data_IF_745323207375
#
_entry.id   IF_745323207375
#
_cell.length_a   1.000
_cell.length_b   1.000
_cell.length_c   1.000
_cell.angle_alpha   90.00
_cell.angle_beta   90.00
_cell.angle_gamma   90.00
#
_symmetry.space_group_name_H-M   'P 1'
#
loop_
_entity.id
_entity.type
_entity.pdbx_description
1 polymer ?
#
# COMPACT_ATOMS: atom_id res chain seq x y z
N UNK A 1 -8.35 23.04 -9.64
CA UNK A 1 -7.28 23.05 -8.37
C UNK A 1 -7.56 22.05 -7.38
N UNK A 2 -7.03 20.44 -7.80
CA UNK A 2 -7.51 19.65 -6.31
C UNK A 2 -6.63 18.44 -6.34
N UNK A 3 -6.39 17.98 -7.91
CA UNK A 3 -5.65 16.48 -7.67
C UNK A 3 -4.41 15.75 -7.04
N UNK A 4 -3.52 17.73 -7.06
CA UNK A 4 -1.90 17.76 -6.43
C UNK A 4 -1.78 17.34 -5.12
N UNK A 5 -2.84 17.98 -4.58
CA UNK A 5 -2.47 17.93 -2.79
C UNK A 5 -3.59 16.30 -2.39
N UNK A 6 -4.04 15.74 -2.96
CA UNK A 6 -4.69 14.13 -2.49
C UNK A 6 -3.27 13.50 -2.53
N UNK A 7 -2.53 13.54 -4.52
CA UNK A 7 -1.61 13.28 -4.50
C UNK A 7 -0.20 13.34 -3.51
N UNK A 8 0.51 14.12 -3.03
CA UNK A 8 0.92 15.02 -1.98
C UNK A 8 0.93 14.28 -0.81
N UNK A 9 -0.42 14.22 -0.25
CA UNK A 9 -0.90 13.57 0.93
C UNK A 9 -0.67 11.91 0.96
N UNK A 10 -1.05 11.32 -0.06
CA UNK A 10 -0.57 9.95 -0.30
C UNK A 10 0.78 9.58 -0.33
N UNK A 11 1.59 9.91 -0.52
CA UNK A 11 2.99 9.97 -1.19
C UNK A 11 3.41 10.42 0.41
N UNK A 12 3.28 11.23 1.46
CA UNK A 12 3.15 11.59 2.59
C UNK A 12 2.76 10.64 3.41
N UNK A 13 1.64 9.71 3.11
CA UNK A 13 1.07 8.63 4.04
C UNK A 13 2.32 7.32 3.70
N UNK A 14 2.29 6.92 2.51
CA UNK A 14 3.59 5.77 2.09
C UNK A 14 4.94 6.35 2.77
N UNK A 15 5.25 7.31 2.71
CA UNK A 15 6.34 7.60 3.12
C UNK A 15 6.79 7.75 4.68
N UNK A 16 5.84 8.01 5.35
CA UNK A 16 5.92 7.94 6.64
C UNK A 16 5.66 6.38 6.96
N UNK A 17 5.04 5.22 6.79
CA UNK A 17 4.46 4.03 6.64
C UNK A 17 5.92 3.07 6.97
N UNK A 18 6.52 3.31 5.23
CA UNK A 18 7.70 2.83 5.55
C UNK A 18 8.68 3.15 6.46
N UNK A 19 8.58 4.38 6.31
CA UNK A 19 9.78 4.69 7.86
C UNK A 19 9.46 4.09 8.96
N UNK A 20 8.00 4.05 9.61
CA UNK A 20 7.47 3.03 10.32
C UNK A 20 7.77 1.60 10.51
N UNK A 21 7.89 1.25 9.14
CA UNK A 21 8.27 -0.17 9.28
C UNK A 21 9.82 -0.55 9.74
N UNK A 22 10.54 0.44 8.95
CA UNK A 22 12.00 0.07 8.75
C UNK A 22 12.40 0.38 10.53
N UNK A 23 11.92 1.53 11.03
CA UNK A 23 12.39 1.73 12.38
C UNK A 23 12.02 0.48 13.20
N UNK A 24 10.80 -0.18 12.87
CA UNK A 24 10.46 -1.50 13.72
C UNK A 24 11.16 -2.74 13.03
N UNK A 25 12.06 -2.33 12.63
CA UNK A 25 13.13 -3.89 12.00
C UNK A 25 12.49 -4.64 10.41
N UNK A 26 11.27 -4.04 10.04
CA UNK A 26 10.90 -4.20 8.60
C UNK A 26 11.25 -3.65 7.57
N UNK A 27 12.08 -4.14 6.66
CA UNK A 27 12.06 -3.30 5.29
C UNK A 27 10.82 -3.46 4.43
N UNK A 28 10.36 -2.73 4.13
CA UNK A 28 9.05 -2.67 2.82
C UNK A 28 9.22 -1.84 1.94
N UNK A 29 9.15 -1.80 1.14
CA UNK A 29 9.17 -1.43 -0.98
C UNK A 29 8.05 -0.47 -0.19
N UNK A 30 8.08 0.75 -0.77
CA UNK A 30 6.81 1.82 -1.13
C UNK A 30 6.09 1.29 -2.20
N UNK A 31 5.88 0.55 -3.57
CA UNK A 31 4.86 -0.31 -3.93
C UNK A 31 4.05 -1.22 -3.24
N UNK A 32 4.55 -2.28 -1.97
CA UNK A 32 3.96 -2.97 -1.33
C UNK A 32 2.73 -2.08 -0.05
N UNK A 33 3.68 -0.84 0.25
CA UNK A 33 2.73 -0.12 1.01
C UNK A 33 1.85 0.41 0.33
N UNK A 34 1.64 1.12 -0.65
CA UNK A 34 0.79 1.76 -1.45
C UNK A 34 -0.26 0.84 -1.94
N UNK A 35 0.02 -0.76 -2.17
CA UNK A 35 -1.07 -2.06 -2.36
C UNK A 35 -1.42 -1.97 -1.45
N UNK A 36 -1.07 -1.97 -0.07
CA UNK A 36 -1.97 -1.94 1.40
C UNK A 36 -2.47 -1.05 2.07
N UNK A 37 -1.85 0.45 1.10
CA UNK A 37 -2.98 1.36 1.76
C UNK A 37 -4.58 1.21 1.17
N UNK A 38 -4.28 1.25 -0.29
CA UNK A 38 -5.13 0.85 -0.96
C UNK A 38 -6.09 0.08 -0.58
N UNK A 39 -5.46 -1.33 -0.37
CA UNK A 39 -6.51 -2.77 0.06
C UNK A 39 -7.35 -1.81 1.53
N UNK A 40 -6.39 -1.39 2.35
CA UNK A 40 -6.81 -0.95 3.93
C UNK A 40 -8.30 0.15 3.30
N UNK A 41 -8.01 0.78 2.11
CA UNK A 41 -9.30 1.85 2.17
C UNK A 41 -10.55 1.28 1.69
N UNK A 42 -9.93 0.52 0.59
CA UNK A 42 -11.09 -0.16 0.09
C UNK A 42 -11.75 -1.78 0.72
N UNK A 43 -11.48 -1.92 2.01
CA UNK A 43 -12.06 -3.33 2.72
C UNK A 43 -13.13 -2.06 3.40
N UNK A 44 -14.49 -2.32 3.54
CA UNK A 44 -15.76 -1.88 3.71
C UNK A 44 -15.57 -2.08 5.32
N UNK A 45 -14.99 -3.20 5.99
CA UNK A 45 -15.08 -3.65 7.27
C UNK A 45 -14.03 -2.41 7.92
N UNK A 46 -13.25 -1.90 7.19
CA UNK A 46 -12.08 -0.56 8.28
C UNK A 46 -12.99 1.03 8.06
N UNK A 47 -14.11 0.94 7.39
CA UNK A 47 -15.23 1.96 7.65
C UNK A 47 -14.62 3.32 6.91
N UNK A 48 -13.56 3.36 6.20
CA UNK A 48 -13.19 4.60 4.85
C UNK A 48 -14.18 4.36 3.93
N UNK A 49 -14.69 6.10 3.88
CA UNK A 49 -15.07 6.75 3.05
C UNK A 49 -14.12 7.01 1.81
N UNK A 50 -14.58 6.58 0.63
CA UNK A 50 -13.89 6.93 -0.71
C UNK A 50 -13.98 7.96 -1.30
N UNK A 51 -15.46 8.55 -1.08
CA UNK A 51 -16.05 9.93 -1.57
C UNK A 51 -15.71 11.28 -0.64
N UNK A 52 -15.27 10.80 0.74
CA UNK A 52 -14.99 11.72 1.43
C UNK A 52 -13.78 12.46 1.47
N UNK A 53 -12.89 13.29 1.95
CA UNK A 53 -11.92 14.00 1.94
C UNK A 53 -11.30 13.15 3.97
N UNK A 54 -10.29 12.84 3.84
CA UNK A 54 -9.20 11.55 4.72
C UNK A 54 -9.05 13.07 5.36
N UNK A 55 -9.87 13.02 6.78
CA UNK A 55 -9.42 13.90 8.13
C UNK A 55 -8.13 13.47 8.80
N UNK A 56 -7.51 14.01 9.23
CA UNK A 56 -6.79 14.29 10.53
C UNK A 56 -6.91 12.74 11.12
N UNK A 57 -7.50 12.24 11.35
CA UNK A 57 -8.29 10.71 12.50
C UNK A 57 -8.13 9.68 11.37
N UNK A 58 -8.76 9.87 10.54
CA UNK A 58 -8.53 9.02 8.90
C UNK A 58 -7.27 8.37 9.02
N UNK A 59 -6.17 9.40 8.04
CA UNK A 59 -4.96 9.47 8.25
C UNK A 59 -4.40 8.33 9.22
N UNK A 60 -4.52 9.07 10.52
CA UNK A 60 -3.41 8.38 12.03
C UNK A 60 -3.98 6.93 11.76
N UNK A 61 -5.94 6.47 11.84
CA UNK A 61 -6.22 5.31 11.49
C UNK A 61 -5.84 4.37 10.46
N UNK A 62 -5.58 5.33 9.13
CA UNK A 62 -5.26 4.30 8.01
C UNK A 62 -3.48 3.92 8.06
N UNK A 63 -2.99 4.79 9.11
CA UNK A 63 -1.27 4.35 8.74
C UNK A 63 -1.18 2.98 10.11
N UNK A 64 -2.36 3.27 10.96
CA UNK A 64 -2.30 2.38 12.18
C UNK A 64 -2.17 1.05 11.51
N UNK A 65 -3.59 0.64 10.77
CA UNK A 65 -3.86 -0.44 10.37
C UNK A 65 -3.13 -1.11 9.10
N UNK A 66 -2.60 -0.07 8.45
CA UNK A 66 -1.57 -0.29 7.30
C UNK A 66 -0.42 -1.11 8.29
N UNK A 67 0.63 -0.72 9.41
CA UNK A 67 1.25 -1.10 10.35
C UNK A 67 0.96 -2.41 10.82
N UNK A 68 -0.01 -2.66 11.33
CA UNK A 68 -0.42 -3.41 11.90
C UNK A 68 -0.52 -5.03 10.68
N UNK A 69 -1.41 -4.45 9.74
CA UNK A 69 -1.12 -5.56 8.56
C UNK A 69 0.22 -5.84 7.93
N UNK A 70 1.35 -4.92 7.87
CA UNK A 70 2.58 -5.39 7.24
C UNK A 70 3.79 -6.38 8.07
N UNK A 71 3.08 -5.72 9.68
CA UNK A 71 4.26 -6.43 10.85
C UNK A 71 3.19 -7.67 11.41
N UNK A 72 2.01 -7.96 10.64
CA UNK A 72 1.22 -9.28 11.03
C UNK A 72 2.20 -10.55 10.66
N UNK A 73 2.73 -11.31 11.49
CA UNK A 73 3.62 -12.56 11.58
C UNK A 73 2.26 -13.61 11.11
N UNK A 74 2.87 -14.74 10.51
CA UNK A 74 1.91 -15.36 9.62
C UNK A 74 0.77 -15.05 8.71
N UNK A 75 0.67 -14.17 8.66
CA UNK A 75 -0.83 -13.91 7.50
C UNK A 75 -0.63 -14.13 6.07
N UNK A 76 -1.02 -15.26 5.60
CA UNK A 76 -1.17 -15.71 4.43
C UNK A 76 -1.52 -14.94 3.28
N UNK A 77 -2.41 -13.91 3.76
CA UNK A 77 -2.94 -13.04 2.94
C UNK A 77 -1.49 -11.86 2.05
N UNK A 78 -0.82 -11.66 3.49
CA UNK A 78 0.45 -11.08 2.77
C UNK A 78 1.77 -11.94 2.47
N UNK A 79 1.26 -13.10 2.64
CA UNK A 79 2.52 -14.20 1.68
C UNK A 79 1.94 -14.01 0.13
N UNK A 80 0.97 -14.36 -0.45
CA UNK A 80 0.29 -13.84 -1.46
C UNK A 80 0.34 -12.64 -1.78
N UNK A 81 0.52 -11.27 -1.43
CA UNK A 81 0.74 -10.03 -1.84
C UNK A 81 2.25 -10.20 -2.30
N UNK A 82 2.92 -10.64 -1.41
CA UNK A 82 4.26 -10.68 -1.68
C UNK A 82 5.13 -11.22 -2.55
N UNK A 83 4.19 -12.51 -2.80
CA UNK A 83 4.66 -13.33 -3.85
C UNK A 83 4.17 -12.39 -5.61
N UNK A 84 3.01 -12.13 -5.52
CA UNK A 84 2.32 -11.16 -6.92
C UNK A 84 3.11 -9.85 -7.19
N UNK A 85 3.73 -9.45 -6.78
CA UNK A 85 5.01 -8.45 -6.41
C UNK A 85 5.88 -8.31 -6.43
N UNK A 86 6.30 -9.97 -6.49
CA UNK A 86 7.76 -10.46 -7.00
C UNK A 86 7.64 -11.10 -8.33
N UNK A 87 6.33 -11.71 -8.87
CA UNK A 87 6.70 -12.19 -10.11
C UNK A 87 5.96 -10.84 -11.14
N UNK A 88 5.42 -9.80 -10.52
CA UNK A 88 5.50 -8.06 -11.09
C UNK A 88 6.64 -7.84 -11.58
N UNK A 89 7.74 -8.02 -10.53
CA UNK A 89 8.81 -7.44 -10.57
C UNK A 89 9.97 -7.82 -11.62
N UNK A 90 9.95 -8.95 -11.42
CA UNK A 90 11.07 -10.53 -12.05
C UNK A 90 10.33 -10.67 -13.32
N UNK A 91 9.29 -10.89 -13.95
CA UNK A 91 8.55 -11.66 -14.57
C UNK A 91 7.41 -10.53 -15.56
N UNK A 92 7.28 -9.67 -15.42
CA UNK A 92 5.95 -8.93 -15.92
C UNK A 92 6.61 -8.18 -17.16
N UNK A 93 8.24 -7.42 -16.74
CA UNK A 93 9.41 -7.35 -17.91
C UNK A 93 9.42 -7.69 -19.27
N UNK A 94 8.95 -9.58 -19.35
CA UNK A 94 9.05 -10.64 -20.32
C UNK A 94 7.61 -10.19 -21.23
N UNK A 95 6.95 -9.99 -20.62
CA UNK A 95 5.69 -10.43 -21.65
C UNK A 95 5.35 -8.64 -22.87
N UNK A 96 6.49 -7.87 -22.97
CA UNK A 96 6.95 -7.40 -24.20
C UNK A 96 7.35 -8.02 -25.29
N UNK A 97 7.07 -9.44 -24.91
CA UNK A 97 7.80 -9.74 -26.62
C UNK A 97 6.87 -10.66 -27.17
N UNK A 98 6.30 -10.85 -28.18
CA UNK A 98 5.05 -11.53 -28.25
C UNK A 98 3.72 -10.94 -28.18
N UNK A 99 3.08 -10.08 -28.61
CA UNK A 99 2.06 -10.26 -29.95
C UNK A 99 2.92 -8.54 -30.75
N UNK A 100 3.50 -8.85 -31.57
CA UNK A 100 3.92 -8.23 -32.86
C UNK A 100 3.56 -9.24 -34.15
N UNK A 101 2.10 -9.10 -34.46
CA UNK A 101 1.87 -9.97 -36.05
C UNK A 101 0.43 -9.31 -35.68
#
# INVERSE_FOLDING_TARGET
>A
MSGGHAESLIKNIIGDIVRECVVRGHAVSETLVAFMVKAVVLDPRNGFNVDRILTKQDVQKLKELCLDKLMEKCSPSLDTIKMQVYFDLNYTSRRKCLCLK
#
